data_IF_471333419978
#
_entry.id   IF_471333419978
#
_cell.length_a   1.000
_cell.length_b   1.000
_cell.length_c   1.000
_cell.angle_alpha   90.00
_cell.angle_beta   90.00
_cell.angle_gamma   90.00
#
_symmetry.space_group_name_H-M   'P 1'
#
loop_
_entity.id
_entity.type
_entity.pdbx_description
1 polymer ?
#
# COMPACT_ATOMS: atom_id res chain seq x y z
N UNK A 1 31.25 5.16 18.17
CA UNK A 1 30.59 3.73 18.80
C UNK A 1 30.29 2.79 17.89
N UNK A 2 30.49 1.86 18.18
CA UNK A 2 29.99 0.38 17.45
C UNK A 2 28.71 -0.13 18.46
N UNK A 3 27.70 -0.52 17.91
CA UNK A 3 26.81 -1.18 18.32
C UNK A 3 26.58 -2.83 17.51
N UNK A 4 26.65 -3.77 17.83
CA UNK A 4 26.55 -5.19 17.27
C UNK A 4 24.63 -5.18 17.61
N UNK A 5 23.68 -5.85 16.83
CA UNK A 5 22.53 -6.07 17.13
C UNK A 5 22.46 -7.96 16.15
N UNK A 6 22.27 -8.92 17.72
CA UNK A 6 21.92 -10.22 16.50
C UNK A 6 20.65 -10.88 17.04
N UNK A 7 19.63 -10.91 16.22
CA UNK A 7 18.47 -11.88 17.12
C UNK A 7 17.46 -10.75 18.05
N UNK A 8 17.60 -9.52 17.21
CA UNK A 8 17.23 -8.34 18.47
C UNK A 8 15.66 -8.69 18.20
N UNK A 9 15.15 -8.75 18.82
CA UNK A 9 13.42 -8.33 18.59
C UNK A 9 12.42 -7.53 19.38
N UNK A 10 11.92 -6.49 18.33
CA UNK A 10 10.93 -5.79 18.68
C UNK A 10 9.57 -5.70 18.12
N UNK A 11 9.02 -5.09 18.88
CA UNK A 11 7.50 -5.06 18.41
C UNK A 11 6.65 -3.36 18.62
N UNK A 12 6.31 -3.05 17.32
CA UNK A 12 5.29 -2.05 17.14
C UNK A 12 4.13 -2.28 16.90
N UNK A 13 3.11 -1.86 18.00
CA UNK A 13 1.90 -2.91 18.07
C UNK A 13 1.61 -4.12 18.25
N UNK A 14 1.08 -5.17 17.33
CA UNK A 14 1.46 -6.31 17.45
C UNK A 14 2.13 -7.03 16.59
N UNK A 15 2.90 -6.31 15.89
CA UNK A 15 4.19 -6.42 14.45
C UNK A 15 5.20 -6.61 15.42
N UNK A 16 6.10 -8.07 15.24
CA UNK A 16 6.98 -8.24 15.37
C UNK A 16 8.22 -7.82 13.97
N UNK A 17 8.99 -7.75 14.94
CA UNK A 17 10.64 -7.16 13.99
C UNK A 17 11.45 -8.10 14.41
N UNK A 18 12.18 -8.98 13.56
CA UNK A 18 13.62 -9.51 13.77
C UNK A 18 14.69 -8.38 13.56
N UNK A 19 15.76 -8.25 14.24
CA UNK A 19 16.81 -7.32 13.53
C UNK A 19 18.01 -8.11 13.62
N UNK A 20 18.82 -7.91 12.86
CA UNK A 20 20.56 -8.32 12.78
C UNK A 20 20.93 -7.23 11.73
N UNK A 21 22.41 -7.11 12.20
CA UNK A 21 23.74 -5.89 11.93
C UNK A 21 23.69 -5.38 13.11
N UNK A 22 24.57 -3.78 12.36
CA UNK A 22 25.18 -3.27 13.32
C UNK A 22 24.86 -1.62 12.79
N UNK A 23 24.75 -0.71 14.10
CA UNK A 23 24.86 0.70 13.64
C UNK A 23 26.48 1.11 14.39
N UNK A 24 26.76 1.83 13.38
CA UNK A 24 28.24 2.52 13.79
C UNK A 24 27.87 4.27 14.12
N UNK A 25 28.42 5.05 15.13
CA UNK A 25 28.15 6.38 14.76
C UNK A 25 30.14 6.94 14.74
N UNK A 26 30.94 6.74 14.36
CA UNK A 26 31.82 7.69 13.78
C UNK A 26 32.46 9.10 13.62
N UNK A 27 31.69 9.45 13.79
CA UNK A 27 31.59 10.79 14.33
C UNK A 27 30.14 11.83 14.41
N UNK A 28 29.56 12.55 13.70
CA UNK A 28 28.12 12.82 13.78
C UNK A 28 27.21 11.53 12.91
N UNK A 29 28.16 11.29 11.98
CA UNK A 29 27.50 10.43 10.60
C UNK A 29 27.33 9.10 11.24
N UNK A 30 26.04 8.47 10.93
CA UNK A 30 25.70 7.18 11.34
C UNK A 30 25.33 6.28 10.34
N UNK A 31 26.63 4.74 10.27
CA UNK A 31 26.79 3.91 9.52
C UNK A 31 26.20 2.60 10.28
N UNK A 32 25.50 2.01 9.01
CA UNK A 32 24.66 1.21 9.40
C UNK A 32 24.52 -0.13 8.49
N UNK A 33 24.47 -1.45 8.83
CA UNK A 33 24.22 -2.66 7.76
C UNK A 33 23.53 -3.22 8.57
N UNK A 34 22.05 -3.68 8.44
CA UNK A 34 20.91 -4.01 9.53
C UNK A 34 20.05 -4.38 8.01
N UNK A 35 19.53 -5.91 8.77
CA UNK A 35 18.33 -6.49 7.71
C UNK A 35 16.99 -6.67 8.94
N UNK A 36 16.29 -6.65 8.59
CA UNK A 36 14.75 -6.88 9.41
C UNK A 36 14.42 -7.62 8.40
N UNK A 37 13.25 -8.21 9.47
CA UNK A 37 12.32 -9.27 8.94
C UNK A 37 11.23 -9.39 9.95
N UNK A 38 10.03 -10.08 9.53
CA UNK A 38 8.56 -10.48 10.26
C UNK A 38 8.87 -11.52 11.34
N UNK A 39 8.61 -11.35 12.28
CA UNK A 39 9.07 -12.26 13.28
C UNK A 39 7.40 -12.89 13.68
N UNK A 40 6.80 -13.73 13.48
CA UNK A 40 5.60 -14.65 14.00
C UNK A 40 4.24 -13.33 13.70
N UNK A 41 3.87 -12.70 12.39
CA UNK A 41 3.37 -11.72 12.21
C UNK A 41 2.00 -12.47 11.23
N UNK A 42 0.99 -12.42 11.86
CA UNK A 42 -0.35 -13.18 10.67
C UNK A 42 -0.48 -11.47 10.07
N UNK A 43 -1.57 -11.66 9.28
CA UNK A 43 -2.05 -10.42 8.17
C UNK A 43 -2.74 -9.55 9.16
N UNK A 44 -3.27 -9.73 10.92
CA UNK A 44 -3.90 -9.02 11.48
C UNK A 44 -2.80 -8.12 12.22
N UNK A 45 -1.59 -8.51 12.29
CA UNK A 45 -0.32 -7.39 12.71
C UNK A 45 0.19 -6.57 11.82
N UNK A 46 0.04 -6.84 10.30
CA UNK A 46 -0.02 -5.81 9.34
C UNK A 46 -0.71 -4.39 9.63
N UNK A 47 -2.09 -5.44 10.11
CA UNK A 47 -3.10 -4.17 9.89
C UNK A 47 -3.29 -3.45 11.48
N UNK A 48 -1.92 -3.93 12.05
CA UNK A 48 -2.27 -3.04 13.40
C UNK A 48 -1.19 -1.70 13.23
N UNK A 49 -0.27 -1.65 12.26
CA UNK A 49 0.72 -0.53 11.53
C UNK A 49 -0.46 0.32 10.36
N UNK A 50 -1.45 0.16 10.33
CA UNK A 50 -2.21 1.26 9.55
C UNK A 50 -2.65 2.37 10.65
N UNK A 51 -2.36 3.78 10.25
CA UNK A 51 -2.73 4.97 11.23
C UNK A 51 -4.29 5.08 11.66
N UNK A 52 -4.39 5.06 12.91
CA UNK A 52 -5.28 5.03 13.72
C UNK A 52 -6.95 5.48 12.91
N UNK A 53 -7.11 6.30 12.03
CA UNK A 53 -8.25 6.13 11.36
C UNK A 53 -9.08 4.69 11.28
N UNK A 54 -8.55 3.85 11.37
CA UNK A 54 -8.92 2.47 11.13
C UNK A 54 -8.87 1.53 12.30
N UNK A 55 -8.17 2.37 13.79
CA UNK A 55 -8.15 1.58 14.56
C UNK A 55 -9.33 1.17 15.96
N UNK A 56 -10.63 2.16 15.53
CA UNK A 56 -11.63 1.75 16.53
C UNK A 56 -12.35 0.84 16.60
N UNK A 57 -11.92 -0.20 15.92
CA UNK A 57 -12.83 -1.65 15.54
C UNK A 57 -11.56 -2.93 15.45
N UNK A 58 -10.31 -2.04 15.90
CA UNK A 58 -9.36 -3.32 15.73
C UNK A 58 -9.45 -4.76 16.45
N UNK A 59 -9.69 -4.55 17.42
CA UNK A 59 -9.81 -5.83 18.43
C UNK A 59 -11.21 -6.53 18.02
N UNK A 60 -12.36 -6.18 17.23
CA UNK A 60 -13.39 -7.02 16.49
C UNK A 60 -13.35 -7.33 15.21
N UNK A 61 -12.04 -7.01 14.74
CA UNK A 61 -11.75 -7.60 13.50
C UNK A 61 -11.10 -8.77 13.19
N UNK A 62 -11.69 -9.16 12.19
CA UNK A 62 -11.78 -10.64 11.96
C UNK A 62 -10.38 -10.75 10.40
N UNK A 63 -9.61 -11.59 10.72
CA UNK A 63 -8.52 -11.81 9.98
C UNK A 63 -7.87 -12.94 9.54
N UNK A 64 -7.48 -13.39 8.50
CA UNK A 64 -6.59 -14.60 8.16
C UNK A 64 -5.85 -14.46 6.87
N UNK A 65 -4.86 -15.05 7.25
CA UNK A 65 -3.68 -15.40 5.82
C UNK A 65 -2.49 -15.55 6.52
N UNK A 66 -1.56 -15.15 5.42
CA UNK A 66 0.16 -14.94 5.57
C UNK A 66 0.88 -14.34 5.20
N UNK A 67 1.04 -13.44 5.81
CA UNK A 67 2.22 -12.63 5.41
C UNK A 67 3.96 -12.39 5.42
N UNK A 68 4.76 -12.29 5.09
CA UNK A 68 5.93 -11.82 5.36
C UNK A 68 6.75 -10.67 5.02
N UNK A 69 7.23 -10.27 5.42
CA UNK A 69 7.68 -8.98 5.52
C UNK A 69 9.52 -9.33 5.95
N UNK A 70 10.13 -8.00 4.88
CA UNK A 70 11.91 -8.32 5.39
C UNK A 70 12.17 -6.95 4.74
N UNK A 71 13.24 -6.72 5.17
CA UNK A 71 13.88 -5.54 4.12
C UNK A 71 15.57 -5.49 4.66
N UNK A 72 16.90 -4.73 4.32
CA UNK A 72 17.93 -4.29 4.55
C UNK A 72 17.92 -2.46 4.25
N UNK A 73 19.09 -2.17 5.31
CA UNK A 73 19.39 -0.84 4.73
C UNK A 73 20.96 -1.22 5.19
N UNK A 74 21.48 -0.78 4.11
CA UNK A 74 23.16 -0.33 4.43
C UNK A 74 23.74 0.93 3.39
N UNK A 75 24.45 1.38 4.44
CA UNK A 75 25.35 2.87 4.01
C UNK A 75 25.61 3.41 5.35
N UNK A 76 25.70 4.72 4.99
CA UNK A 76 25.73 5.67 5.71
C UNK A 76 24.89 7.16 5.71
N UNK A 77 24.13 7.07 6.92
CA UNK A 77 22.85 8.13 6.85
C UNK A 77 23.81 9.43 7.22
N UNK A 78 24.14 10.40 7.07
CA UNK A 78 24.44 12.04 7.30
C UNK A 78 23.29 13.28 6.64
N UNK A 79 23.49 14.06 7.23
CA UNK A 79 23.03 15.17 6.41
C UNK A 79 22.92 15.38 4.80
N UNK A 80 24.10 14.93 4.24
CA UNK A 80 23.15 14.72 2.73
C UNK A 80 23.45 13.18 2.11
N UNK A 81 23.30 12.34 2.89
CA UNK A 81 23.66 10.74 2.11
C UNK A 81 22.42 10.09 3.35
N UNK A 82 21.82 8.86 2.24
CA UNK A 82 21.11 8.50 2.82
C UNK A 82 21.26 6.59 2.49
N UNK A 83 21.05 5.66 3.44
CA UNK A 83 21.55 4.71 3.27
C UNK A 83 20.96 4.18 2.40
N UNK A 84 21.43 3.03 1.28
CA UNK A 84 20.80 2.31 0.18
C UNK A 84 19.89 1.34 0.89
N UNK A 85 18.79 0.86 0.38
CA UNK A 85 17.48 -0.01 1.06
C UNK A 85 17.10 -0.49 0.56
N UNK A 86 16.34 -1.68 0.89
CA UNK A 86 15.75 -2.67 0.00
C UNK A 86 13.94 -3.07 1.26
N UNK A 87 13.00 -3.29 0.74
CA UNK A 87 11.92 -3.54 1.63
C UNK A 87 10.74 -4.73 0.58
N UNK A 88 10.67 -5.60 1.17
CA UNK A 88 9.71 -6.76 0.54
C UNK A 88 8.44 -6.98 1.85
N UNK A 89 7.56 -7.01 0.71
CA UNK A 89 5.98 -7.31 1.59
C UNK A 89 5.28 -8.59 0.54
N UNK A 90 4.66 -9.35 1.53
CA UNK A 90 3.94 -10.42 0.40
C UNK A 90 2.69 -10.64 1.24
N UNK A 91 1.60 -10.73 0.95
CA UNK A 91 0.47 -11.14 1.30
C UNK A 91 0.03 -12.11 0.63
N UNK A 92 -0.35 -13.43 1.63
CA UNK A 92 -0.87 -14.77 0.61
C UNK A 92 -2.37 -14.92 1.63
N UNK A 93 -3.38 -15.07 0.82
CA UNK A 93 -4.55 -15.38 0.85
C UNK A 93 -5.07 -14.54 2.11
N UNK A 94 -5.01 -12.85 1.85
CA UNK A 94 -5.41 -12.47 3.04
C UNK A 94 -7.11 -12.26 3.24
N UNK A 95 -7.21 -12.44 4.15
CA UNK A 95 -8.57 -11.52 4.71
C UNK A 95 -9.12 -11.11 5.86
N UNK A 96 -9.85 -10.10 5.81
CA UNK A 96 -10.23 -9.48 6.92
C UNK A 96 -11.64 -8.93 7.05
N UNK A 97 -12.46 -8.42 7.64
CA UNK A 97 -13.63 -7.95 8.38
C UNK A 97 -13.91 -7.21 9.15
N UNK A 98 -14.22 -5.75 9.37
CA UNK A 98 -14.51 -5.03 10.02
C UNK A 98 -16.02 -5.13 10.32
N UNK A 99 -16.62 -5.25 12.19
CA UNK A 99 -17.39 -5.22 12.54
C UNK A 99 -19.02 -4.80 11.83
N UNK A 100 -18.62 -3.46 11.29
CA UNK A 100 -19.28 -2.44 10.49
C UNK A 100 -19.76 -3.01 8.70
N UNK A 101 -18.47 -3.89 8.15
CA UNK A 101 -18.36 -4.60 6.65
C UNK A 101 -19.44 -5.48 6.78
N UNK A 102 -20.50 -5.88 5.94
CA UNK A 102 -21.55 -6.27 5.29
C UNK A 102 -20.52 -7.27 4.87
N UNK A 103 -19.77 -7.82 4.46
CA UNK A 103 -19.01 -8.99 3.79
C UNK A 103 -17.28 -8.70 4.33
N UNK A 104 -16.55 -10.08 4.14
CA UNK A 104 -15.51 -9.92 4.14
C UNK A 104 -14.46 -9.31 2.92
N UNK A 105 -13.45 -8.42 2.62
CA UNK A 105 -12.49 -8.62 1.74
C UNK A 105 -11.60 -9.88 2.06
N UNK A 106 -11.56 -10.31 1.05
CA UNK A 106 -11.02 -12.00 1.12
C UNK A 106 -9.97 -12.02 -0.33
N UNK A 107 -8.93 -13.15 -0.21
CA UNK A 107 -8.57 -13.41 -1.51
C UNK A 107 -7.26 -12.16 -1.59
N UNK A 108 -7.24 -11.54 -0.46
CA UNK A 108 -5.66 -10.49 -0.48
C UNK A 108 -5.00 -10.98 -0.88
N UNK A 109 -3.89 -10.71 -2.21
CA UNK A 109 -2.59 -11.04 -2.24
C UNK A 109 -2.24 -10.07 -2.78
N UNK A 110 -0.67 -10.08 -2.77
CA UNK A 110 0.15 -8.84 -2.92
C UNK A 110 1.73 -9.28 -2.50
N UNK A 111 2.22 -8.67 -3.67
CA UNK A 111 3.66 -8.62 -3.48
C UNK A 111 4.44 -7.20 -3.99
N UNK A 112 4.88 -6.46 -2.86
CA UNK A 112 5.85 -5.69 -2.81
C UNK A 112 7.30 -5.25 -2.45
N UNK A 113 7.88 -4.92 -3.70
CA UNK A 113 9.31 -4.68 -3.26
C UNK A 113 9.65 -3.04 -3.35
N UNK A 114 10.37 -2.45 -2.99
CA UNK A 114 10.89 -1.16 -2.48
C UNK A 114 12.22 -1.28 -2.87
N UNK A 115 12.90 -0.65 -3.24
CA UNK A 115 14.57 -0.37 -3.85
C UNK A 115 15.06 0.74 -4.01
N UNK A 116 16.34 1.02 -3.46
CA UNK A 116 16.97 2.52 -3.40
C UNK A 116 18.57 1.69 -3.34
N UNK A 117 19.45 1.89 -4.12
CA UNK A 117 20.68 1.16 -4.29
C UNK A 117 21.52 2.26 -4.25
N UNK A 118 21.11 3.47 -4.69
CA UNK A 118 21.80 4.79 -4.23
C UNK A 118 22.30 5.60 -3.42
N UNK A 119 21.14 5.46 -2.36
CA UNK A 119 21.08 6.41 -1.20
C UNK A 119 19.88 7.58 -1.57
N UNK A 120 20.04 7.79 -2.49
CA UNK A 120 19.56 9.26 -3.00
C UNK A 120 18.28 8.37 -3.56
N UNK A 121 17.03 8.79 -2.55
CA UNK A 121 15.52 8.88 -2.78
C UNK A 121 15.11 8.86 -3.87
N UNK A 122 15.35 9.85 -4.88
CA UNK A 122 14.88 9.84 -6.20
C UNK A 122 15.01 8.75 -7.49
N UNK A 123 16.10 8.03 -7.16
CA UNK A 123 16.27 6.88 -7.66
C UNK A 123 15.63 5.23 -7.21
N UNK A 124 14.48 5.83 -6.05
CA UNK A 124 13.55 4.53 -5.46
C UNK A 124 12.64 3.98 -6.90
N UNK A 125 12.94 2.58 -6.67
CA UNK A 125 11.92 2.29 -7.35
C UNK A 125 11.09 1.32 -6.57
N UNK A 126 9.61 1.41 -6.69
CA UNK A 126 8.71 0.53 -6.47
C UNK A 126 8.00 -0.44 -7.25
N UNK A 127 7.65 -1.43 -7.13
CA UNK A 127 7.41 -2.72 -7.81
C UNK A 127 6.17 -3.24 -6.76
N UNK A 128 4.95 -3.22 -7.32
CA UNK A 128 3.66 -3.93 -6.81
C UNK A 128 3.45 -4.48 -8.14
N UNK A 129 4.37 -5.82 -8.01
CA UNK A 129 4.14 -6.84 -9.11
C UNK A 129 3.19 -7.68 -9.50
N UNK A 130 1.85 -8.28 -8.02
CA UNK A 130 0.99 -8.62 -7.88
C UNK A 130 0.28 -7.47 -6.83
N UNK A 131 -1.57 -7.70 -7.34
CA UNK A 131 -1.93 -7.31 -6.61
C UNK A 131 -3.65 -7.57 -6.66
N UNK A 132 -4.11 -8.63 -6.06
CA UNK A 132 -5.44 -8.62 -6.36
C UNK A 132 -6.31 -8.67 -4.77
N UNK A 133 -7.19 -8.77 -4.78
CA UNK A 133 -8.24 -8.94 -3.62
C UNK A 133 -10.25 -9.48 -3.83
N UNK A 134 -10.58 -9.68 -3.45
CA UNK A 134 -12.15 -9.87 -3.53
C UNK A 134 -12.92 -9.11 -2.53
N UNK A 135 -13.84 -8.27 -3.30
CA UNK A 135 -14.96 -7.33 -2.58
C UNK A 135 -16.35 -8.16 -2.44
N UNK A 136 -16.49 -8.80 -0.92
CA UNK A 136 -17.55 -9.80 -1.64
C UNK A 136 -17.19 -10.52 -3.05
N UNK A 137 -18.36 -10.58 -4.07
CA UNK A 137 -17.73 -11.56 -5.16
C UNK A 137 -17.15 -10.68 -6.31
N UNK A 138 -16.94 -9.53 -6.18
CA UNK A 138 -16.01 -8.42 -6.91
C UNK A 138 -14.51 -8.83 -7.02
N UNK A 139 -13.70 -9.18 -8.01
CA UNK A 139 -12.21 -9.23 -8.09
C UNK A 139 -11.90 -7.91 -8.26
N UNK A 140 -11.21 -7.61 -7.66
CA UNK A 140 -10.04 -6.83 -7.67
C UNK A 140 -8.18 -6.83 -8.40
N UNK A 141 -7.88 -6.56 -9.66
CA UNK A 141 -6.25 -6.97 -9.63
C UNK A 141 -5.90 -5.71 -10.32
N UNK A 142 -4.57 -5.80 -9.68
CA UNK A 142 -3.46 -4.66 -10.93
C UNK A 142 -2.08 -5.18 -10.26
N UNK A 143 -1.19 -4.23 -10.84
CA UNK A 143 0.41 -4.14 -10.98
C UNK A 143 0.57 -2.71 -10.89
N UNK A 144 1.51 -2.12 -9.96
CA UNK A 144 2.27 -1.35 -10.66
C UNK A 144 3.27 -0.76 -9.93
N UNK A 145 4.19 -0.31 -11.26
CA UNK A 145 5.74 0.03 -11.36
C UNK A 145 6.06 1.08 -11.65
N UNK A 146 6.52 2.05 -10.39
CA UNK A 146 7.38 3.34 -10.86
C UNK A 146 8.80 2.97 -10.18
N UNK A 147 9.56 4.23 -11.27
CA UNK A 147 11.16 3.92 -11.04
C UNK A 147 11.36 5.53 -11.13
N UNK A 148 12.37 6.21 -10.52
CA UNK A 148 13.07 7.51 -10.53
C UNK A 148 11.95 8.64 -10.64
N UNK A 149 11.62 8.77 -9.31
CA UNK A 149 11.10 9.75 -8.47
C UNK A 149 11.14 11.13 -8.91
N UNK A 150 11.82 11.73 -9.50
CA UNK A 150 11.88 13.08 -10.44
C UNK A 150 11.26 12.81 -11.72
N UNK A 151 11.42 11.66 -12.16
CA UNK A 151 10.77 11.43 -13.61
C UNK A 151 9.35 10.91 -14.04
N UNK A 152 9.29 9.83 -12.55
CA UNK A 152 7.95 8.81 -12.59
C UNK A 152 7.75 8.09 -13.44
N UNK A 153 8.74 7.41 -14.08
CA UNK A 153 8.78 6.19 -15.06
C UNK A 153 7.95 5.51 -14.30
N UNK A 154 6.66 4.91 -14.73
CA UNK A 154 5.50 4.06 -14.53
C UNK A 154 5.30 3.28 -15.88
N UNK A 155 4.43 1.81 -15.04
CA UNK A 155 4.00 0.75 -15.72
C UNK A 155 2.74 0.34 -14.98
N UNK A 156 1.47 0.83 -14.86
CA UNK A 156 0.46 0.18 -14.29
C UNK A 156 -0.02 -0.47 -15.27
N UNK A 157 -1.59 -1.50 -14.06
CA UNK A 157 -2.23 -2.04 -14.98
C UNK A 157 -3.65 -2.03 -13.93
N UNK A 158 -4.65 -2.09 -13.45
CA UNK A 158 -6.05 -1.67 -12.95
C UNK A 158 -6.91 -2.13 -13.51
N UNK A 159 -7.75 -3.91 -13.27
CA UNK A 159 -8.82 -4.24 -13.52
C UNK A 159 -9.96 -4.79 -12.26
N UNK A 160 -11.10 -4.05 -12.61
CA UNK A 160 -11.80 -4.64 -11.52
C UNK A 160 -13.30 -3.92 -11.48
N UNK A 161 -14.01 -4.76 -10.43
CA UNK A 161 -15.74 -4.34 -10.19
C UNK A 161 -15.42 -4.05 -8.81
N UNK A 162 -16.38 -2.88 -8.22
CA UNK A 162 -16.83 -2.39 -7.09
C UNK A 162 -17.94 -2.08 -6.62
N UNK A 163 -18.40 -2.23 -5.66
CA UNK A 163 -19.91 -1.88 -5.21
C UNK A 163 -19.29 -0.65 -4.30
N UNK A 164 -20.00 0.31 -4.98
CA UNK A 164 -19.19 1.85 -4.52
C UNK A 164 -20.25 2.07 -2.84
N UNK A 165 -20.98 1.60 -2.44
CA UNK A 165 -21.82 1.88 -1.66
C UNK A 165 -20.80 0.65 -0.22
N UNK A 166 -20.38 -0.27 -1.09
CA UNK A 166 -19.17 -1.11 -0.11
C UNK A 166 -18.25 -1.03 0.32
N UNK A 167 -17.41 -0.08 -1.19
CA UNK A 167 -16.02 0.65 -0.96
C UNK A 167 -16.21 1.70 -0.07
N UNK A 168 -17.01 2.62 -0.04
CA UNK A 168 -17.46 3.73 1.07
C UNK A 168 -17.80 3.00 2.49
N UNK A 169 -18.25 2.25 2.77
CA UNK A 169 -18.47 1.36 4.17
C UNK A 169 -16.84 1.28 4.77
N UNK A 170 -16.08 0.64 3.90
CA UNK A 170 -14.46 0.37 4.01
C UNK A 170 -13.63 1.92 4.48
N UNK A 171 -13.99 2.45 3.13
CA UNK A 171 -13.09 3.89 2.84
C UNK A 171 -13.91 5.30 3.05
N UNK A 172 -14.37 5.51 3.99
CA UNK A 172 -15.62 6.71 4.43
C UNK A 172 -14.71 7.81 3.54
N UNK A 173 -15.86 8.22 2.79
CA UNK A 173 -15.22 9.21 1.98
C UNK A 173 -16.22 10.47 2.66
N UNK A 174 -15.67 11.51 3.50
CA UNK A 174 -16.61 12.53 4.22
C UNK A 174 -16.99 13.35 3.16
N UNK A 175 -18.21 13.90 4.13
CA UNK A 175 -19.90 14.50 3.33
C UNK A 175 -19.89 13.72 1.71
N UNK A 176 -20.20 12.65 1.39
CA UNK A 176 -20.13 12.06 0.34
C UNK A 176 -20.87 10.67 0.80
N UNK A 177 -22.13 10.28 -0.38
CA UNK A 177 -22.37 8.99 -0.30
C UNK A 177 -22.66 8.67 -1.35
N UNK A 178 -21.99 7.55 -2.06
CA UNK A 178 -21.66 7.19 -2.97
C UNK A 178 -22.28 5.41 -3.55
N UNK A 179 -23.16 5.08 -4.00
CA UNK A 179 -23.62 4.26 -4.81
C UNK A 179 -23.72 3.57 -6.27
N UNK A 180 -23.91 2.47 -6.34
CA UNK A 180 -23.53 2.04 -8.00
C UNK A 180 -22.11 0.98 -8.14
N UNK A 181 -22.44 0.40 -8.86
CA UNK A 181 -21.48 -0.47 -9.82
C UNK A 181 -20.32 -0.09 -10.73
N UNK A 182 -19.77 0.11 -10.18
CA UNK A 182 -17.79 0.83 -11.04
C UNK A 182 -17.23 -0.52 -11.97
N UNK A 183 -17.12 -0.57 -12.81
CA UNK A 183 -15.89 -1.43 -13.67
C UNK A 183 -14.94 -0.60 -13.70
N UNK A 184 -13.83 -1.16 -14.05
CA UNK A 184 -12.63 -0.31 -14.39
C UNK A 184 -11.79 -1.71 -15.09
N UNK A 185 -11.20 -0.75 -16.48
CA UNK A 185 -10.06 -1.70 -16.71
C UNK A 185 -9.18 -0.59 -17.34
N UNK A 186 -8.04 -0.29 -16.46
CA UNK A 186 -6.91 0.88 -17.12
C UNK A 186 -5.51 0.26 -17.12
N UNK A 187 -5.01 0.94 -18.16
CA UNK A 187 -3.52 0.92 -18.24
C UNK A 187 -2.96 2.14 -17.93
N UNK A 188 -1.68 3.05 -17.19
CA UNK A 188 -1.04 3.84 -17.69
C UNK A 188 0.58 3.66 -17.62
N UNK A 189 0.96 4.14 -18.72
CA UNK A 189 2.46 3.67 -19.41
C UNK A 189 3.58 4.79 -19.36
N UNK A 190 4.67 5.32 -18.86
CA UNK A 190 5.25 6.39 -20.13
C UNK A 190 5.86 7.09 -18.03
N UNK A 191 6.13 8.35 -18.81
CA UNK A 191 6.61 9.11 -17.85
C UNK A 191 5.79 9.85 -17.58
N UNK A 192 6.05 10.84 -16.68
CA UNK A 192 5.44 11.86 -15.56
C UNK A 192 6.49 12.82 -15.66
N UNK A 193 6.00 14.08 -15.96
CA UNK A 193 6.98 15.41 -15.61
C UNK A 193 5.82 16.76 -15.54
N UNK A 194 5.63 16.82 -14.51
CA UNK A 194 4.82 18.06 -14.50
C UNK A 194 5.70 19.36 -14.82
N UNK A 195 6.79 19.43 -14.64
CA UNK A 195 7.55 20.76 -15.83
C UNK A 195 7.31 20.98 -17.46
N UNK A 196 8.05 19.70 -17.54
CA UNK A 196 7.69 19.35 -18.94
C UNK A 196 6.42 19.17 -19.64
N UNK A 197 5.67 19.14 -18.99
CA UNK A 197 4.23 18.86 -19.36
C UNK A 197 4.12 17.27 -19.76
N UNK A 198 4.75 16.38 -19.71
CA UNK A 198 4.82 15.35 -20.08
C UNK A 198 3.80 14.24 -19.04
N UNK A 199 2.70 13.60 -19.38
CA UNK A 199 1.89 12.90 -18.96
C UNK A 199 1.87 11.26 -19.54
N UNK A 200 2.08 10.04 -18.85
CA UNK A 200 2.02 8.74 -19.54
C UNK A 200 0.60 8.35 -20.13
N UNK A 201 0.83 7.44 -21.17
CA UNK A 201 -0.12 6.77 -21.96
C UNK A 201 -1.03 6.31 -21.16
N UNK A 202 -2.28 6.73 -20.95
CA UNK A 202 -3.02 6.01 -20.50
C UNK A 202 -4.46 5.46 -21.36
N UNK A 203 -4.71 4.18 -20.78
CA UNK A 203 -5.91 3.43 -21.57
C UNK A 203 -7.24 3.57 -20.39
N UNK A 204 -8.13 3.41 -20.64
CA UNK A 204 -8.88 3.50 -19.39
C UNK A 204 -10.39 3.76 -20.13
N UNK A 205 -11.17 2.11 -19.96
CA UNK A 205 -12.48 1.74 -19.84
C UNK A 205 -12.91 1.78 -18.31
N UNK A 206 -14.13 2.79 -18.46
CA UNK A 206 -15.02 3.15 -17.07
C UNK A 206 -16.50 3.26 -17.19
N UNK A 207 -16.68 2.01 -16.42
CA UNK A 207 -18.52 1.90 -16.59
C UNK A 207 -18.48 1.74 -15.30
N UNK A 208 -19.51 3.27 -15.02
CA UNK A 208 -20.86 3.44 -13.91
C UNK A 208 -22.11 2.78 -14.19
N UNK A 209 -22.72 1.84 -13.56
CA UNK A 209 -24.02 1.62 -13.60
C UNK A 209 -25.10 1.48 -12.52
N UNK A 210 -26.23 2.54 -12.69
CA UNK A 210 -27.21 2.49 -10.95
C UNK A 210 -26.61 3.64 -10.38
N UNK A 211 -25.47 4.90 -10.92
CA UNK A 211 -24.70 5.72 -9.89
C UNK A 211 -25.94 6.21 -9.42
N UNK A 212 -25.31 6.76 -8.18
CA UNK A 212 -25.78 7.90 -7.00
C UNK A 212 -24.59 8.49 -5.90
N UNK A 213 -24.81 9.59 -6.67
CA UNK A 213 -23.98 10.67 -5.82
C UNK A 213 -24.91 11.94 -4.78
N UNK A 214 -24.63 12.12 -3.62
CA UNK A 214 -25.18 12.92 -2.76
C UNK A 214 -23.87 13.44 -1.82
N UNK A 215 -23.69 15.07 -1.63
CA UNK A 215 -22.79 15.43 -0.99
C UNK A 215 -23.42 16.50 -0.15
N UNK A 216 -23.00 16.64 1.29
CA UNK A 216 -23.17 17.32 2.15
C UNK A 216 -23.16 19.15 1.77
N UNK A 217 -22.45 19.37 0.82
CA UNK A 217 -22.39 20.63 -0.71
C UNK A 217 -23.48 20.53 -0.98
N UNK A 218 -24.47 19.57 -1.51
CA UNK A 218 -25.47 20.10 -2.87
C UNK A 218 -26.70 18.77 -2.06
N UNK A 219 -27.75 19.33 -1.74
CA UNK A 219 -28.97 18.65 -1.22
C UNK A 219 -29.10 17.75 -1.86
N UNK A 220 -29.23 17.90 -3.07
CA UNK A 220 -30.11 17.50 -4.53
C UNK A 220 -29.22 16.17 -4.88
N UNK A 221 -29.20 15.08 -4.22
CA UNK A 221 -29.16 13.80 -5.12
C UNK A 221 -29.13 13.80 -6.41
N UNK A 222 -27.47 13.05 -6.99
CA UNK A 222 -27.55 12.71 -8.61
C UNK A 222 -27.65 10.95 -8.77
N UNK A 223 -29.20 10.86 -9.19
CA UNK A 223 -29.22 9.42 -9.28
C UNK A 223 -29.07 9.02 -10.84
N UNK A 224 -29.22 7.25 -10.87
CA UNK A 224 -29.06 6.58 -11.73
C UNK A 224 -28.29 7.15 -12.92
N UNK A 225 -26.91 7.60 -12.13
CA UNK A 225 -25.62 7.68 -13.45
C UNK A 225 -25.28 6.46 -13.98
N UNK A 226 -25.59 6.27 -15.37
CA UNK A 226 -24.95 5.35 -15.94
C UNK A 226 -23.95 5.73 -17.29
N UNK A 227 -22.93 5.71 -17.03
CA UNK A 227 -22.03 6.27 -17.96
C UNK A 227 -20.52 5.07 -18.49
#
# INVERSE_FOLDING_TARGET
MKFGVNGASLKLNDFGFGIDGFLAMPGDDMEMDAKFYGEDNDFKSALSLVPGVYSASFDDLKTSGEMDFSGALKGTYSETSFPAFQFGLTINEGMFQYPDLPRPVQHVNMELKVVNDSGDLNYTAIDLSRFSLEFGDQPVSGRFMVKDLINYEMDGQLIGKLDLLELTSIFPIEDMELKGQLAIDATAKGRYDSVAEIIPVINAKIELTNGHVKSTAYPAPIDNINV
#
